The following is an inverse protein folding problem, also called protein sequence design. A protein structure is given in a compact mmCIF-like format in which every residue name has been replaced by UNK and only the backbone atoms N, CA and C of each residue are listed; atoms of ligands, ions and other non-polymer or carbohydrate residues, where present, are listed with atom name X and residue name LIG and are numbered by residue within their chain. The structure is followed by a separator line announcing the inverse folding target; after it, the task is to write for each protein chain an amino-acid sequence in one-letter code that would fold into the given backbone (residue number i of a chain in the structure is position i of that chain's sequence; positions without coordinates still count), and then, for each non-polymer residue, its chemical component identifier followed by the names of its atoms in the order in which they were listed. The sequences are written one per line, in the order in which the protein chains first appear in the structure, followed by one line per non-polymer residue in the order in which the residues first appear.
data_IF_928905139604
#
_entry.id   IF_928905139604
#
_cell.length_a   1.000
_cell.length_b   1.000
_cell.length_c   1.000
_cell.angle_alpha   90.00
_cell.angle_beta   90.00
_cell.angle_gamma   90.00
#
_symmetry.space_group_name_H-M   'P 1'
#
loop_
_entity.id
_entity.type
_entity.pdbx_description
1 polymer ?
#
# COMPACT_ATOMS: atom_id res chain seq x y z
N UNK A 1 -35.98 5.89 -18.31
CA UNK A 1 -34.62 6.44 -18.37
C UNK A 1 -33.27 5.81 -17.97
N UNK A 2 -32.30 4.92 -18.51
CA UNK A 2 -31.75 4.41 -18.43
C UNK A 2 -30.48 5.00 -17.69
N UNK A 3 -30.19 4.78 -16.51
CA UNK A 3 -29.15 5.03 -15.25
C UNK A 3 -28.12 4.45 -15.73
N UNK A 4 -27.18 4.85 -16.45
CA UNK A 4 -26.12 5.18 -17.23
C UNK A 4 -24.88 4.79 -15.84
N UNK A 5 -24.75 3.48 -15.12
CA UNK A 5 -23.81 3.79 -14.35
C UNK A 5 -22.61 4.23 -14.36
N UNK A 6 -22.77 5.47 -14.02
CA UNK A 6 -21.25 6.52 -13.93
C UNK A 6 -20.09 5.86 -13.39
N UNK A 7 -19.22 5.49 -14.38
CA UNK A 7 -18.06 4.72 -14.14
C UNK A 7 -17.39 5.98 -13.82
N UNK A 8 -16.50 4.94 -12.79
CA UNK A 8 -14.90 6.61 -11.88
C UNK A 8 -14.05 6.67 -12.81
N UNK A 9 -13.43 8.04 -12.90
CA UNK A 9 -12.28 8.37 -13.74
C UNK A 9 -11.14 7.41 -13.71
N UNK A 10 -10.54 7.60 -15.12
CA UNK A 10 -9.57 6.09 -15.90
C UNK A 10 -8.38 6.81 -15.02
N UNK A 11 -7.94 8.25 -13.97
CA UNK A 11 -7.45 8.20 -13.13
C UNK A 11 -7.29 7.45 -11.87
N UNK A 12 -8.95 7.23 -11.30
CA UNK A 12 -9.34 7.06 -10.28
C UNK A 12 -8.72 5.36 -10.53
N UNK A 13 -9.09 4.77 -11.89
CA UNK A 13 -8.97 3.44 -11.83
C UNK A 13 -7.75 2.74 -11.85
N UNK A 14 -6.95 3.64 -12.59
CA UNK A 14 -5.32 3.28 -12.56
C UNK A 14 -4.72 3.02 -11.35
N UNK A 15 -4.73 4.50 -10.34
CA UNK A 15 -4.76 4.60 -9.23
C UNK A 15 -4.39 3.42 -8.38
N UNK A 16 -6.10 3.12 -8.30
CA UNK A 16 -6.42 1.88 -7.52
C UNK A 16 -5.62 0.74 -7.97
N UNK A 17 -5.64 0.22 -9.30
CA UNK A 17 -5.08 -0.95 -9.36
C UNK A 17 -3.48 -1.02 -8.92
N UNK A 18 -2.92 0.21 -9.28
CA UNK A 18 -1.58 0.26 -9.18
C UNK A 18 -1.03 0.23 -7.48
N UNK A 19 -2.34 0.59 -6.83
CA UNK A 19 -1.83 1.02 -5.33
C UNK A 19 -2.04 -0.38 -4.44
N UNK A 20 -3.18 -1.12 -5.17
CA UNK A 20 -3.86 -2.37 -4.99
C UNK A 20 -2.58 -3.50 -4.98
N UNK A 21 -2.18 -3.23 -6.12
CA UNK A 21 -0.61 -3.88 -6.39
C UNK A 21 0.21 -3.69 -5.42
N UNK A 22 0.65 -2.60 -5.44
CA UNK A 22 1.74 -2.12 -4.60
C UNK A 22 1.47 -2.41 -3.35
N UNK A 23 0.43 -2.34 -2.49
CA UNK A 23 0.34 -2.76 -1.43
C UNK A 23 0.25 -4.50 -1.11
N UNK A 24 -0.15 -4.78 -2.01
CA UNK A 24 0.00 -6.70 -1.79
C UNK A 24 1.44 -6.83 -1.92
N UNK A 25 1.93 -6.60 -2.60
CA UNK A 25 3.88 -6.85 -2.78
C UNK A 25 4.18 -6.32 -2.19
N UNK A 26 4.03 -5.22 -1.08
CA UNK A 26 4.64 -4.41 0.62
C UNK A 26 4.30 -5.49 1.51
N UNK A 27 3.24 -6.22 1.52
CA UNK A 27 3.05 -7.33 2.85
C UNK A 27 4.06 -8.36 2.30
N UNK A 28 4.24 -8.87 1.11
CA UNK A 28 4.85 -10.07 0.83
C UNK A 28 6.95 -9.99 1.06
N UNK A 29 7.14 -8.44 0.52
CA UNK A 29 8.18 -7.40 1.23
C UNK A 29 8.45 -7.65 2.14
N UNK A 30 7.72 -7.15 3.35
CA UNK A 30 7.46 -6.84 5.22
C UNK A 30 7.89 -8.61 5.55
N UNK A 31 7.27 -9.59 4.96
CA UNK A 31 7.61 -10.95 5.55
C UNK A 31 8.76 -11.49 5.42
N UNK A 32 9.36 -10.97 3.85
CA UNK A 32 10.06 -11.59 3.30
C UNK A 32 11.64 -10.92 3.90
N UNK A 33 11.50 -9.39 4.42
CA UNK A 33 12.56 -9.33 5.18
C UNK A 33 13.08 -9.12 6.19
N UNK A 34 11.27 -9.30 7.35
CA UNK A 34 11.89 -9.74 8.46
C UNK A 34 12.28 -11.23 8.85
N UNK A 35 11.88 -12.07 8.05
CA UNK A 35 11.98 -13.31 7.53
C UNK A 35 14.16 -13.59 7.59
N UNK A 36 14.71 -12.32 7.02
CA UNK A 36 16.23 -12.83 6.94
C UNK A 36 16.85 -12.82 8.12
N UNK A 37 17.86 -13.14 8.24
CA UNK A 37 18.88 -13.55 9.45
C UNK A 37 19.24 -11.52 9.17
N UNK A 38 19.87 -11.46 10.52
CA UNK A 38 20.12 -9.98 10.74
C UNK A 38 21.83 -9.84 10.16
N UNK A 39 22.44 -10.95 10.43
CA UNK A 39 23.59 -10.97 10.01
C UNK A 39 23.82 -11.59 8.76
N UNK A 40 25.12 -11.15 8.19
CA UNK A 40 25.11 -11.96 6.53
C UNK A 40 26.23 -11.22 6.06
N UNK A 41 26.81 -12.00 4.66
CA UNK A 41 27.64 -11.51 4.01
C UNK A 41 27.11 -10.18 3.38
N UNK A 42 28.05 -9.09 3.46
CA UNK A 42 27.75 -7.84 2.42
C UNK A 42 28.22 -8.15 1.14
N UNK A 43 27.21 -7.28 0.05
CA UNK A 43 27.62 -7.72 -1.05
C UNK A 43 27.39 -5.83 -1.88
N UNK A 44 27.68 -5.68 -2.96
CA UNK A 44 27.20 -4.57 -4.45
C UNK A 44 26.33 -4.73 -4.82
N UNK A 45 25.88 -6.18 -5.21
CA UNK A 45 24.34 -6.07 -6.18
C UNK A 45 23.97 -7.45 -5.42
N UNK A 46 22.83 -7.35 -5.74
CA UNK A 46 21.76 -8.17 -5.19
C UNK A 46 20.49 -8.65 -6.14
N UNK A 47 20.64 -9.81 -7.28
CA UNK A 47 19.39 -10.06 -8.05
C UNK A 47 18.17 -10.36 -6.88
N UNK A 48 16.98 -9.80 -7.49
CA UNK A 48 15.94 -9.33 -6.48
C UNK A 48 15.05 -10.56 -6.82
N UNK A 49 15.20 -11.09 -5.18
CA UNK A 49 14.02 -12.48 -4.67
C UNK A 49 14.71 -13.92 -5.56
N UNK A 50 15.99 -13.74 -5.59
CA UNK A 50 17.02 -14.68 -6.47
C UNK A 50 16.23 -15.25 -7.52
N UNK A 51 15.30 -14.31 -8.32
CA UNK A 51 14.75 -14.98 -9.21
C UNK A 51 15.27 -14.76 -11.14
N UNK A 52 16.92 -14.30 -10.76
CA UNK A 52 17.82 -14.10 -12.26
C UNK A 52 17.03 -13.22 -13.11
N UNK A 53 16.00 -12.17 -12.40
CA UNK A 53 15.18 -11.38 -13.57
C UNK A 53 16.25 -9.56 -13.40
N UNK A 54 16.22 -9.25 -12.22
CA UNK A 54 17.34 -8.37 -12.48
C UNK A 54 17.97 -8.11 -11.15
N UNK A 55 18.89 -7.64 -11.49
CA UNK A 55 20.30 -7.42 -10.04
C UNK A 55 20.23 -5.79 -10.23
N UNK A 56 20.29 -5.70 -9.07
CA UNK A 56 20.09 -4.18 -8.10
C UNK A 56 21.52 -3.77 -7.65
N UNK A 57 22.23 -2.89 -8.50
CA UNK A 57 23.35 -2.26 -7.59
C UNK A 57 23.08 -1.25 -7.16
N UNK A 58 24.04 -1.32 -5.90
CA UNK A 58 24.37 -0.61 -4.87
C UNK A 58 25.97 0.05 -5.12
N UNK A 59 25.58 1.60 -4.31
CA UNK A 59 26.76 2.46 -4.19
C UNK A 59 27.80 2.25 -3.01
N UNK A 60 27.20 1.60 -2.16
CA UNK A 60 27.66 0.55 -0.98
C UNK A 60 27.29 -0.68 -0.62
N UNK A 61 28.36 -1.52 -0.26
CA UNK A 61 27.53 -2.62 0.66
C UNK A 61 26.74 -2.83 1.41
N UNK A 62 26.19 -4.13 1.62
CA UNK A 62 24.71 -3.88 2.21
C UNK A 62 24.62 -5.58 2.70
N UNK A 63 24.06 -6.15 4.06
CA UNK A 63 23.63 -7.33 3.91
C UNK A 63 22.09 -7.42 3.34
N UNK A 64 21.91 -8.91 3.09
CA UNK A 64 20.48 -9.38 2.14
C UNK A 64 19.45 -8.19 2.98
N UNK A 65 19.03 -8.54 4.50
CA UNK A 65 18.36 -7.95 5.37
C UNK A 65 18.22 -6.14 5.06
N UNK A 66 19.38 -5.21 5.07
CA UNK A 66 19.44 -3.97 5.21
C UNK A 66 19.28 -3.31 3.57
N UNK A 67 19.12 -4.51 2.52
CA UNK A 67 19.27 -3.77 1.27
C UNK A 67 17.36 -4.57 1.05
N UNK A 68 16.63 -5.28 1.71
CA UNK A 68 15.43 -5.13 1.20
C UNK A 68 14.35 -4.21 1.92
N UNK A 69 15.01 -3.76 3.83
CA UNK A 69 14.71 -2.85 4.29
C UNK A 69 14.64 -1.78 3.79
N UNK A 70 15.79 -0.85 3.10
CA UNK A 70 15.41 -0.04 2.33
C UNK A 70 14.86 -0.14 1.41
N UNK A 71 14.77 -1.23 0.21
CA UNK A 71 14.10 -1.19 -0.81
C UNK A 71 12.74 -1.05 -0.26
N UNK A 72 11.90 -1.62 1.24
CA UNK A 72 10.70 -1.33 1.50
C UNK A 72 9.99 -0.08 1.91
N UNK A 73 11.70 0.29 2.47
CA UNK A 73 11.14 1.93 2.75
C UNK A 73 10.96 3.02 1.53
N UNK A 74 11.71 2.57 0.81
CA UNK A 74 11.59 3.25 -1.21
C UNK A 74 10.98 3.19 -1.89
N UNK A 75 10.14 1.97 -1.77
CA UNK A 75 8.61 1.71 -2.69
C UNK A 75 7.53 1.91 -1.31
N UNK A 76 7.28 1.88 -0.24
CA UNK A 76 6.64 2.48 0.82
C UNK A 76 6.55 4.34 0.92
N UNK A 77 7.40 5.15 0.55
CA UNK A 77 7.61 6.32 0.29
C UNK A 77 7.10 6.57 -0.76
N UNK A 78 7.02 5.98 -1.98
CA UNK A 78 6.52 6.02 -3.41
C UNK A 78 5.08 5.77 -3.32
N UNK A 79 4.32 4.55 -2.44
CA UNK A 79 3.08 4.20 -2.34
C UNK A 79 2.45 5.50 -1.49
N UNK A 80 3.52 6.28 -0.64
CA UNK A 80 2.63 7.24 0.26
C UNK A 80 2.23 8.59 -0.27
N UNK A 81 3.38 8.72 -1.42
CA UNK A 81 2.87 10.01 -2.48
C UNK A 81 1.57 9.42 -3.00
N UNK A 82 1.66 8.58 -3.97
CA UNK A 82 0.89 8.20 -4.92
C UNK A 82 -0.78 8.11 -3.66
N UNK A 83 -0.84 7.66 -2.87
CA UNK A 83 -1.73 7.64 -1.99
C UNK A 83 -2.32 9.45 -1.54
N UNK A 84 -1.54 10.15 -1.51
CA UNK A 84 -1.42 11.73 -1.50
C UNK A 84 -2.26 11.61 -2.60
N UNK A 85 -1.43 11.77 -3.36
CA UNK A 85 -2.28 11.82 -5.18
C UNK A 85 -3.43 11.33 -5.41
N UNK A 86 -3.84 10.20 -4.62
CA UNK A 86 -5.37 9.35 -4.78
C UNK A 86 -6.02 10.35 -3.95
N UNK A 87 -5.85 10.77 -3.09
CA UNK A 87 -6.46 11.28 -2.19
C UNK A 87 -7.04 12.53 -2.52
N UNK A 88 -5.52 13.66 -3.11
CA UNK A 88 -6.63 14.66 -3.85
C UNK A 88 -7.44 14.73 -4.92
N UNK A 89 -7.10 13.59 -5.69
CA UNK A 89 -7.53 13.06 -6.80
C UNK A 89 -9.07 13.16 -6.66
N UNK A 90 -9.33 12.47 -5.28
CA UNK A 90 -10.67 11.85 -4.92
C UNK A 90 -11.54 13.28 -4.62
N UNK A 91 -11.16 14.32 -3.73
CA UNK A 91 -11.58 15.33 -3.10
C UNK A 91 -12.28 16.37 -4.35
N UNK A 92 -11.16 16.39 -5.65
CA UNK A 92 -11.64 17.31 -6.85
C UNK A 92 -12.36 16.86 -7.46
N UNK A 93 -12.34 15.02 -7.70
CA UNK A 93 -13.48 13.95 -8.64
C UNK A 93 -14.31 13.52 -7.89
N UNK A 94 -15.65 14.17 -7.52
CA UNK A 94 -16.46 12.82 -6.73
C UNK A 94 -16.87 11.92 -7.74
N UNK A 95 -16.80 10.96 -6.46
CA UNK A 95 -16.71 9.02 -6.96
C UNK A 95 -18.18 8.80 -7.56
N UNK A 96 -18.15 8.01 -7.97
CA UNK A 96 -20.12 7.72 -8.79
C UNK A 96 -20.66 7.13 -7.47
N UNK A 97 -21.62 7.10 -7.21
CA UNK A 97 -22.68 6.98 -5.66
C UNK A 97 -22.67 5.44 -6.02
N UNK A 98 -23.30 5.22 -5.07
CA UNK A 98 -22.58 3.21 -4.84
C UNK A 98 -24.40 2.72 -5.56
N UNK A 99 -24.47 1.64 -6.22
CA UNK A 99 -25.39 1.05 -6.57
C UNK A 99 -27.04 1.62 -6.08
N UNK A 100 -27.67 1.78 -6.52
CA UNK A 100 -29.42 1.20 -6.05
C UNK A 100 -30.12 0.02 -5.60
N UNK A 101 -29.41 -0.87 -6.18
CA UNK A 101 -29.50 -2.43 -5.94
C UNK A 101 -28.78 -2.97 -5.22
N UNK A 102 -27.95 -2.10 -4.29
CA UNK A 102 -27.22 -2.74 -2.86
C UNK A 102 -28.42 -2.32 -1.91
N UNK A 103 -28.33 -3.31 -0.87
CA UNK A 103 -29.22 -3.50 0.08
C UNK A 103 -28.41 -1.92 1.02
N UNK A 104 -29.35 -1.74 2.04
CA UNK A 104 -28.71 -0.57 2.83
C UNK A 104 -27.89 -0.92 3.65
N UNK A 105 -27.72 -1.64 4.39
CA UNK A 105 -26.45 -2.18 5.33
C UNK A 105 -25.13 -2.01 4.79
N UNK A 106 -25.52 -3.38 2.93
CA UNK A 106 -24.20 -2.92 2.24
C UNK A 106 -23.44 -1.82 2.27
N UNK A 107 -24.40 -1.30 1.44
CA UNK A 107 -23.99 0.69 1.89
C UNK A 107 -23.26 1.22 2.66
N UNK A 108 -24.04 0.84 4.05
CA UNK A 108 -22.95 1.33 4.95
C UNK A 108 -21.39 0.40 4.80
N UNK A 109 -21.79 -0.47 5.02
CA UNK A 109 -20.27 -1.55 5.20
C UNK A 109 -19.35 -1.03 4.70
N UNK A 110 -19.66 -0.93 2.59
CA UNK A 110 -18.81 0.10 2.05
C UNK A 110 -18.10 0.89 2.08
N UNK A 111 -19.24 1.58 2.29
CA UNK A 111 -19.02 3.22 3.21
C UNK A 111 -17.97 2.99 3.89
N UNK A 112 -17.66 2.78 5.24
CA UNK A 112 -17.52 2.05 6.17
C UNK A 112 -15.75 1.57 6.01
N UNK A 113 -15.66 0.40 5.00
CA UNK A 113 -14.55 -0.31 4.65
C UNK A 113 -13.93 0.74 3.51
N UNK A 114 -14.12 1.70 2.61
CA UNK A 114 -13.48 2.44 1.46
C UNK A 114 -12.87 3.31 2.94
N UNK A 115 -13.39 4.11 3.57
CA UNK A 115 -13.05 4.86 4.71
C UNK A 115 -12.12 5.21 5.40
N UNK A 116 -12.12 3.46 6.04
CA UNK A 116 -11.06 2.87 6.85
C UNK A 116 -9.87 2.58 6.34
N UNK A 117 -10.18 2.18 4.94
CA UNK A 117 -8.78 1.72 3.72
C UNK A 117 -8.08 2.77 3.52
N UNK A 118 -8.87 3.97 3.46
CA UNK A 118 -8.04 5.55 2.82
C UNK A 118 -7.43 5.82 4.27
N UNK A 119 -8.19 6.26 5.27
CA UNK A 119 -7.36 6.09 6.46
C UNK A 119 -5.95 5.35 6.97
N UNK A 120 -6.37 4.30 6.98
CA UNK A 120 -4.93 3.28 7.36
C UNK A 120 -4.26 3.19 5.96
N UNK A 121 -4.46 3.55 4.65
CA UNK A 121 -3.42 3.68 3.65
C UNK A 121 -2.83 4.55 4.16
N UNK A 122 -3.21 5.82 4.46
CA UNK A 122 -2.21 6.54 4.47
C UNK A 122 -1.21 6.76 6.16
N UNK A 123 -2.09 6.59 6.99
CA UNK A 123 -1.51 5.96 8.31
C UNK A 123 -0.74 5.23 8.54
N UNK A 124 0.12 3.55 7.60
CA UNK A 124 0.56 3.03 8.01
C UNK A 124 1.69 3.67 7.15
N UNK A 125 1.95 3.69 6.52
CA UNK A 125 3.44 4.50 5.89
C UNK A 125 3.96 5.65 6.53
N UNK A 126 2.82 6.79 6.27
CA UNK A 126 3.42 7.64 7.66
C UNK A 126 4.07 7.20 9.31
N UNK A 127 3.17 6.05 9.77
CA UNK A 127 3.84 5.22 10.93
C UNK A 127 5.10 4.76 10.71
N UNK A 128 5.65 4.23 9.28
CA UNK A 128 6.74 3.83 8.71
C UNK A 128 8.29 4.95 8.66
N UNK A 129 7.49 5.85 8.19
CA UNK A 129 8.12 7.07 8.30
C UNK A 129 8.83 7.69 9.26
N UNK A 130 7.39 7.35 10.20
CA UNK A 130 8.56 8.05 11.50
C UNK A 130 9.18 7.71 12.68
N UNK A 131 8.47 5.66 12.36
CA UNK A 131 9.32 5.12 12.89
C UNK A 131 10.73 4.79 12.27
N UNK A 132 11.14 5.25 10.73
CA UNK A 132 12.70 5.26 10.11
C UNK A 132 13.36 6.50 10.84
N UNK A 133 12.49 7.49 10.94
CA UNK A 133 13.60 8.54 11.32
C UNK A 133 13.67 8.74 12.66
N UNK A 134 13.26 7.89 12.92
CA UNK A 134 13.52 6.90 14.71
C UNK A 134 14.49 6.47 14.85
N UNK A 135 15.03 6.00 14.11
CA UNK A 135 16.24 4.55 13.34
C UNK A 135 17.10 5.85 13.16
N UNK A 136 18.49 4.96 13.64
CA UNK A 136 19.94 5.62 13.68
C UNK A 136 20.01 6.13 11.73
N UNK A 137 18.91 4.99 11.27
CA UNK A 137 19.34 5.10 9.45
C UNK A 137 18.89 5.77 8.73
N UNK A 138 17.93 6.67 9.17
CA UNK A 138 16.71 7.32 8.32
C UNK A 138 15.97 7.11 7.38
N UNK A 139 15.91 7.63 6.45
CA UNK A 139 14.96 7.35 5.34
C UNK A 139 15.68 7.97 4.24
N UNK A 140 15.90 6.78 2.92
CA UNK A 140 16.00 6.86 1.70
C UNK A 140 16.00 6.31 0.86
N UNK A 141 15.02 7.28 -0.38
CA UNK A 141 14.62 6.95 -1.28
C UNK A 141 15.39 6.26 -2.58
N UNK A 142 15.70 4.97 -3.05
CA UNK A 142 16.62 4.52 -3.80
C UNK A 142 17.78 4.89 -3.69
N UNK A 143 18.33 4.79 -2.61
CA UNK A 143 19.92 5.14 -2.40
C UNK A 143 19.66 6.70 -1.97
N UNK A 144 19.08 7.22 -2.28
CA UNK A 144 19.15 9.21 -2.12
C UNK A 144 18.54 9.20 -0.76
N UNK A 145 19.59 9.74 -0.35
CA UNK A 145 19.16 10.02 1.55
C UNK A 145 18.44 11.39 1.22
N UNK A 146 16.97 11.14 1.70
CA UNK A 146 16.01 12.22 2.24
C UNK A 146 16.03 12.77 3.42
N UNK A 147 16.08 11.87 4.68
CA UNK A 147 16.02 12.32 6.01
C UNK A 147 16.96 11.33 7.14
N UNK A 148 17.70 12.15 7.47
CA UNK A 148 18.72 11.27 8.87
C UNK A 148 17.46 11.14 9.59
N UNK A 149 18.26 9.59 10.84
CA UNK A 149 17.59 9.59 11.70
C UNK A 149 18.27 10.56 13.17
N UNK A 150 17.24 10.76 13.98
CA UNK A 150 17.42 10.73 15.35
C UNK A 150 18.17 10.09 16.26
N UNK A 151 18.60 8.69 16.40
CA UNK A 151 18.46 7.59 16.92
C UNK A 151 17.33 7.05 18.00
N UNK A 152 16.20 7.91 18.30
CA UNK A 152 15.36 7.69 19.31
C UNK A 152 14.70 6.40 19.31
N UNK A 153 14.67 5.33 19.98
CA UNK A 153 14.83 3.79 20.25
C UNK A 153 12.70 4.12 20.82
N UNK A 154 12.64 5.04 21.73
CA UNK A 154 11.28 5.25 21.87
C UNK A 154 10.36 5.00 20.82
N UNK A 155 10.56 6.55 20.05
CA UNK A 155 9.99 6.82 19.04
C UNK A 155 9.71 5.28 18.02
N UNK A 156 10.96 4.86 17.75
CA UNK A 156 10.93 3.90 16.81
C UNK A 156 9.97 3.04 17.19
N UNK A 157 10.11 2.50 18.14
CA UNK A 157 9.28 1.26 18.84
C UNK A 157 7.80 1.75 18.60
N UNK A 158 7.58 2.87 19.12
CA UNK A 158 6.00 3.32 19.45
C UNK A 158 5.63 3.10 17.90
N UNK A 159 6.11 3.68 16.80
CA UNK A 159 5.76 3.56 15.26
C UNK A 159 6.06 2.44 14.49
N UNK A 160 6.68 1.79 15.15
CA UNK A 160 6.94 0.23 14.50
C UNK A 160 5.44 -0.69 14.93
N UNK A 161 4.81 -0.67 16.46
CA UNK A 161 3.72 -1.02 16.55
C UNK A 161 2.56 -0.25 15.77
N UNK A 162 2.35 1.02 16.07
CA UNK A 162 1.70 1.55 14.67
C UNK A 162 1.28 0.79 13.32
N UNK A 163 2.69 0.95 12.55
CA UNK A 163 3.08 0.51 11.60
C UNK A 163 2.41 -1.17 11.60
N UNK A 164 2.60 -1.90 12.25
CA UNK A 164 2.23 -3.13 12.46
C UNK A 164 0.80 -3.73 12.35
N UNK A 165 0.19 -2.70 13.29
CA UNK A 165 -1.51 -2.95 13.85
C UNK A 165 -2.03 -2.29 12.28
N UNK A 166 -1.63 -1.24 11.97
CA UNK A 166 -2.68 -0.67 10.89
C UNK A 166 -2.56 -1.53 9.59
N UNK A 167 -1.40 -1.96 9.74
CA UNK A 167 -0.84 -2.89 7.87
C UNK A 167 -2.08 -4.46 8.55
N UNK A 168 -2.11 -4.89 9.88
CA UNK A 168 -2.70 -5.95 9.94
C UNK A 168 -4.16 -5.76 9.73
N UNK A 169 -4.55 -4.50 10.21
CA UNK A 169 -6.11 -3.87 9.76
C UNK A 169 -6.07 -3.69 8.28
N UNK A 170 -5.41 -3.09 7.48
CA UNK A 170 -5.58 -3.09 6.25
C UNK A 170 -5.70 -4.21 5.45
N UNK A 171 -4.91 -5.38 6.01
CA UNK A 171 -4.55 -6.71 5.44
C UNK A 171 -6.24 -7.19 5.63
N UNK A 172 -7.09 -7.54 7.29
CA UNK A 172 -8.48 -7.89 7.56
C UNK A 172 -9.57 -7.31 6.02
N UNK A 173 -9.39 -5.68 6.48
CA UNK A 173 -10.55 -5.01 5.47
C UNK A 173 -10.25 -5.39 4.04
N UNK A 174 -9.13 -5.59 4.05
CA UNK A 174 -8.92 -5.29 2.28
C UNK A 174 -9.49 -7.39 2.33
N UNK A 175 -9.52 -8.34 2.97
CA UNK A 175 -10.07 -9.16 2.50
C UNK A 175 -11.60 -9.35 2.36
N UNK A 176 -11.84 -8.27 3.41
CA UNK A 176 -13.85 -8.01 3.05
C UNK A 176 -13.89 -7.17 2.30
N UNK A 177 -12.77 -6.60 1.96
CA UNK A 177 -13.38 -5.55 0.45
C UNK A 177 -13.12 -6.04 -0.52
N UNK A 178 -12.49 -7.27 -0.75
CA UNK A 178 -12.08 -7.91 -2.04
C UNK A 178 -13.36 -9.67 -1.96
N UNK A 179 -13.52 -9.66 -0.81
CA UNK A 179 -14.89 -10.52 -0.50
C UNK A 179 -16.02 -9.96 -1.21
N UNK A 180 -16.34 -8.73 -0.89
CA UNK A 180 -17.67 -8.38 -1.56
C UNK A 180 -17.80 -7.88 -2.62
N UNK A 181 -16.44 -7.43 -3.35
CA UNK A 181 -16.39 -6.86 -4.78
C UNK A 181 -16.71 -8.30 -5.51
N UNK A 182 -16.23 -9.24 -5.30
CA UNK A 182 -16.45 -10.72 -6.02
C UNK A 182 -17.85 -10.92 -5.33
N UNK A 183 -18.67 -10.81 -4.23
CA UNK A 183 -20.21 -11.48 -4.05
C UNK A 183 -20.78 -10.26 -4.75
N UNK A 184 -20.47 -8.99 -5.21
CA UNK A 184 -21.37 -8.19 -6.56
C UNK A 184 -20.99 -8.79 -7.64
N UNK A 185 -20.13 -8.94 -7.70
CA UNK A 185 -19.65 -9.84 -9.25
C UNK A 185 -20.36 -11.03 -9.44
N UNK A 186 -20.16 -12.20 -8.97
CA UNK A 186 -20.61 -13.63 -8.92
C UNK A 186 -22.24 -14.16 -8.26
N UNK A 187 -22.51 -13.36 -7.24
CA UNK A 187 -23.61 -13.76 -6.94
C UNK A 187 -24.54 -12.22 -7.39
N UNK A 188 -24.65 -11.10 -6.99
CA UNK A 188 -25.28 -10.14 -7.38
C UNK A 188 -25.55 -9.90 -8.77
N UNK A 189 -24.12 -9.86 -9.39
CA UNK A 189 -23.81 -9.46 -10.78
C UNK A 189 -24.32 -8.31 -11.16
N UNK A 190 -24.60 -7.33 -10.22
CA UNK A 190 -24.94 -5.76 -10.29
C UNK A 190 -23.94 -4.45 -10.91
N UNK A 191 -22.56 -5.71 -11.32
CA UNK A 191 -21.87 -4.56 -12.10
C UNK A 191 -20.87 -3.89 -11.45
N UNK A 192 -21.26 -3.97 -10.38
CA UNK A 192 -19.89 -3.01 -9.04
C UNK A 192 -18.75 -3.06 -9.15
N UNK A 193 -18.12 -4.03 -10.25
CA UNK A 193 -17.00 -4.36 -10.61
C UNK A 193 -15.92 -3.69 -11.41
N UNK A 194 -16.98 -3.75 -12.40
CA UNK A 194 -16.95 -3.46 -13.95
C UNK A 194 -16.90 -2.06 -13.65
N UNK A 195 -17.11 -1.16 -13.12
CA UNK A 195 -17.05 0.52 -12.50
C UNK A 195 -15.85 0.43 -12.29
N UNK A 196 -15.07 -0.11 -12.09
CA UNK A 196 -13.33 0.03 -11.23
C UNK A 196 -12.87 -0.68 -12.40
N UNK A 197 -13.29 -1.35 -13.64
CA UNK A 197 -12.75 -1.42 -15.02
C UNK A 197 -12.47 -1.00 -15.83
N UNK A 198 -11.45 -1.30 -16.75
CA UNK A 198 -11.16 -0.76 -18.05
C UNK A 198 -11.97 -0.81 -18.98
N UNK A 199 -12.95 -2.14 -19.20
CA UNK A 199 -14.02 -1.90 -20.30
C UNK A 199 -14.59 -0.99 -20.54
N UNK A 200 -14.93 -0.70 -22.12
CA UNK A 200 -15.93 0.59 -22.64
C UNK A 200 -17.05 -0.09 -22.49
#
# INVERSE_FOLDING_TARGET
MSSHSKKYTSVAIILHWLIAIAIRFMFYLGWFMEALPKEGTKALSYDLFDLGLYTWELTKEATPRAFYFNLHKSIGLTIFALILFRIMWRLTHRPPPLLDTMKSWEKKLATLAHHSLYALMFLTPLAGIIMSIGSKYGIKWFGIKVVSGIDDSGLRHLFKEFHQIFGLLILVILIFHIAGALKHSFVDKDGTLRRMWFSK
#
